data_IF_152022068875
#
_entry.id   IF_152022068875
#
_cell.length_a   1.000
_cell.length_b   1.000
_cell.length_c   1.000
_cell.angle_alpha   90.00
_cell.angle_beta   90.00
_cell.angle_gamma   90.00
#
_symmetry.space_group_name_H-M   'P 1'
#
loop_
_entity.id
_entity.type
_entity.pdbx_description
1 polymer ?
#
# COMPACT_ATOMS: atom_id res chain seq x y z
N UNK A 1 34.82 47.09 6.58
CA UNK A 1 34.12 46.34 5.43
C UNK A 1 33.30 45.17 6.23
N UNK A 2 31.59 45.14 6.35
CA UNK A 2 31.24 44.22 6.88
C UNK A 2 30.36 43.15 5.73
N UNK A 3 30.98 42.12 5.42
CA UNK A 3 29.96 40.88 4.75
C UNK A 3 29.17 40.32 5.58
N UNK A 4 27.81 40.76 5.42
CA UNK A 4 27.35 39.45 6.16
C UNK A 4 26.47 38.57 4.95
N UNK A 5 27.27 37.33 5.10
CA UNK A 5 26.92 36.26 4.54
C UNK A 5 25.51 35.88 4.93
N UNK A 6 24.38 36.10 3.39
CA UNK A 6 23.07 35.74 3.64
C UNK A 6 22.92 34.14 3.73
N UNK A 7 22.34 33.26 4.70
CA UNK A 7 22.23 32.03 4.58
C UNK A 7 20.92 32.02 3.45
N UNK A 8 20.78 31.65 2.53
CA UNK A 8 19.42 31.05 1.85
C UNK A 8 19.48 30.08 2.33
N UNK A 9 18.19 29.90 3.06
CA UNK A 9 17.72 28.47 3.34
C UNK A 9 17.02 28.52 2.31
N UNK A 10 16.92 27.08 0.98
CA UNK A 10 16.43 26.72 0.47
C UNK A 10 15.15 26.34 0.99
N UNK A 11 13.78 26.59 0.47
CA UNK A 11 12.64 25.97 0.95
C UNK A 11 12.76 24.51 0.62
N UNK A 12 13.02 23.57 1.48
CA UNK A 12 12.29 21.82 0.94
C UNK A 12 11.30 22.17 0.69
N UNK A 13 10.47 22.14 -0.55
CA UNK A 13 9.18 21.88 -0.63
C UNK A 13 9.01 20.38 -1.14
N UNK A 14 8.30 20.16 0.48
CA UNK A 14 8.37 18.91 0.50
C UNK A 14 6.72 18.33 -0.39
N UNK A 15 7.25 17.64 -1.17
CA UNK A 15 5.79 17.45 -2.14
C UNK A 15 5.01 16.74 -1.31
N UNK A 16 4.10 17.39 -1.80
CA UNK A 16 2.20 16.43 -0.77
C UNK A 16 2.13 15.25 -1.68
N UNK A 17 1.83 14.38 -1.25
CA UNK A 17 1.49 13.08 -1.89
C UNK A 17 -0.09 13.11 -1.88
N UNK A 18 -0.23 12.48 -2.48
CA UNK A 18 -1.89 12.24 -3.33
C UNK A 18 -1.99 10.75 -2.96
N UNK A 19 -3.13 10.28 -1.93
CA UNK A 19 -2.74 8.56 -2.68
C UNK A 19 -5.05 8.58 -2.38
N UNK A 20 -4.98 7.63 -3.34
CA UNK A 20 -6.88 6.85 -3.14
C UNK A 20 -6.67 6.57 -1.53
N UNK A 21 -7.68 6.81 -1.38
CA UNK A 21 -8.49 6.93 0.22
C UNK A 21 -10.07 6.02 0.02
N UNK A 22 -10.35 5.16 0.38
CA UNK A 22 -11.55 4.56 0.43
C UNK A 22 -11.49 2.82 0.79
N UNK A 23 -12.54 2.40 0.87
CA UNK A 23 -12.54 0.81 1.06
C UNK A 23 -14.07 0.24 -0.05
N UNK A 24 -13.72 -1.04 -0.71
CA UNK A 24 -14.73 -1.42 -1.35
C UNK A 24 -14.46 -3.12 -1.50
N UNK A 25 -15.30 -3.89 -1.82
CA UNK A 25 -15.17 -5.60 -2.08
C UNK A 25 -14.64 -5.80 -3.25
N UNK A 26 -14.41 -4.90 -4.15
CA UNK A 26 -13.44 -5.16 -5.20
C UNK A 26 -13.01 -4.40 -5.88
N UNK A 27 -11.68 -4.36 -6.24
CA UNK A 27 -11.43 -3.45 -7.76
C UNK A 27 -11.73 -2.55 -8.72
N UNK A 28 -12.60 -3.02 -8.96
CA UNK A 28 -13.98 -1.94 -9.99
C UNK A 28 -14.83 -1.10 -8.76
N UNK A 29 -15.16 -1.28 -7.73
CA UNK A 29 -16.18 -0.82 -7.16
C UNK A 29 -14.79 0.44 -6.32
N UNK A 30 -13.63 -0.24 -5.87
CA UNK A 30 -12.89 1.17 -5.48
C UNK A 30 -12.65 1.87 -6.20
N UNK A 31 -12.54 1.73 -7.88
CA UNK A 31 -11.44 2.91 -8.48
C UNK A 31 -12.61 3.62 -8.86
N UNK A 32 -14.07 3.25 -9.08
CA UNK A 32 -15.06 3.97 -9.09
C UNK A 32 -15.30 5.06 -7.40
N UNK A 33 -15.37 4.61 -6.62
CA UNK A 33 -15.96 4.78 -5.03
C UNK A 33 -14.61 5.62 -3.79
N UNK A 34 -13.68 5.32 -4.91
CA UNK A 34 -12.44 5.98 -3.99
C UNK A 34 -11.93 7.47 -4.04
N UNK A 35 -11.46 8.10 -3.36
CA UNK A 35 -11.31 9.35 -3.62
C UNK A 35 -9.59 9.68 -3.38
N UNK A 36 -8.87 10.67 -4.26
CA UNK A 36 -7.71 11.39 -4.10
C UNK A 36 -7.67 12.21 -2.87
N UNK A 37 -6.88 12.11 -1.88
CA UNK A 37 -6.54 12.62 -0.48
C UNK A 37 -5.10 13.34 -0.22
N UNK A 38 -4.95 14.27 -0.09
CA UNK A 38 -3.83 14.87 0.02
C UNK A 38 -2.97 13.92 1.69
N UNK A 39 -1.81 13.59 1.80
CA UNK A 39 -1.58 13.12 2.88
C UNK A 39 -0.49 13.83 3.42
N UNK A 40 -0.22 13.60 5.25
CA UNK A 40 0.60 14.39 5.86
C UNK A 40 1.93 14.22 5.37
N UNK A 41 3.18 14.90 5.95
CA UNK A 41 4.22 14.47 6.26
C UNK A 41 4.49 13.62 6.93
N UNK A 42 5.09 12.69 6.11
CA UNK A 42 5.84 11.34 6.38
C UNK A 42 4.69 9.94 6.21
N UNK A 43 3.75 10.77 5.28
CA UNK A 43 2.73 9.43 5.04
C UNK A 43 2.67 9.48 3.64
N UNK A 44 2.85 7.94 3.05
CA UNK A 44 2.35 7.48 1.98
C UNK A 44 1.54 6.75 1.42
N UNK A 45 1.03 5.91 0.35
CA UNK A 45 0.11 5.21 -0.14
C UNK A 45 0.43 3.93 0.26
N UNK A 46 -0.61 3.69 0.77
CA UNK A 46 -1.25 2.00 1.38
C UNK A 46 -2.40 1.41 0.68
N UNK A 47 -1.51 0.22 -0.08
CA UNK A 47 -2.86 -0.40 -0.80
C UNK A 47 -3.02 -1.85 0.42
N UNK A 48 -4.02 -1.71 0.96
CA UNK A 48 -4.24 -3.09 1.36
C UNK A 48 -5.59 -3.89 0.53
N UNK A 49 -5.23 -5.67 -0.01
CA UNK A 49 -6.20 -6.32 -0.56
C UNK A 49 -5.63 -7.33 0.51
N UNK A 50 -7.91 -7.79 0.83
CA UNK A 50 -7.91 -9.06 1.51
C UNK A 50 -8.45 -10.18 0.74
N UNK A 51 -8.10 -11.66 0.70
CA UNK A 51 -8.84 -12.17 -0.21
C UNK A 51 -9.15 -13.47 0.80
N UNK A 52 -10.33 -14.50 0.52
CA UNK A 52 -10.81 -15.48 1.16
C UNK A 52 -10.77 -16.33 0.19
N UNK A 53 -10.33 -17.61 0.39
CA UNK A 53 -9.60 -18.65 -0.43
C UNK A 53 -9.61 -18.00 -1.68
N UNK A 54 -8.86 -17.53 -2.09
CA UNK A 54 -7.96 -16.44 -3.12
C UNK A 54 -9.07 -15.70 -3.50
N UNK A 55 -10.18 -15.62 -3.34
CA UNK A 55 -11.32 -14.83 -3.94
C UNK A 55 -10.77 -13.35 -2.69
N UNK A 56 -11.15 -11.97 -4.28
CA UNK A 56 -10.72 -10.95 -3.00
C UNK A 56 -12.24 -10.56 -2.66
N UNK A 57 -12.22 -10.19 -1.44
CA UNK A 57 -13.31 -9.51 -0.19
C UNK A 57 -13.44 -8.03 0.03
N UNK A 58 -12.39 -7.40 0.15
CA UNK A 58 -12.19 -6.41 0.32
C UNK A 58 -10.69 -5.48 -0.22
N UNK A 59 -10.67 -4.53 -0.74
CA UNK A 59 -9.77 -3.69 -1.34
C UNK A 59 -9.60 -2.34 -0.61
N UNK A 60 -8.51 -1.99 0.01
CA UNK A 60 -8.32 -0.53 1.10
C UNK A 60 -7.39 0.14 0.59
N UNK A 61 -7.47 1.41 0.29
CA UNK A 61 -6.53 2.48 -0.13
C UNK A 61 -6.74 3.10 1.34
N UNK A 62 -5.21 3.88 1.62
CA UNK A 62 -4.97 5.13 2.44
C UNK A 62 -3.40 5.25 2.54
N UNK A 63 -3.89 6.98 2.90
CA UNK A 63 -2.19 7.47 3.55
C UNK A 63 -2.12 7.09 4.50
N UNK A 64 -0.50 6.18 4.79
CA UNK A 64 -0.19 5.42 5.79
C UNK A 64 1.45 6.63 6.52
N UNK A 65 1.80 5.85 7.70
CA UNK A 65 3.06 6.50 8.13
C UNK A 65 3.91 5.37 7.22
N UNK A 66 5.02 6.03 6.69
CA UNK A 66 6.05 5.40 6.10
C UNK A 66 6.48 4.16 6.89
N UNK A 67 7.19 4.49 8.01
CA UNK A 67 7.56 3.36 9.23
C UNK A 67 6.60 1.94 9.27
N UNK A 68 5.32 2.31 9.49
CA UNK A 68 4.05 1.89 9.82
C UNK A 68 3.52 0.55 8.71
N UNK A 69 4.18 1.32 7.02
CA UNK A 69 3.25 0.52 5.97
C UNK A 69 4.97 -0.28 5.83
N UNK A 70 6.15 -0.19 5.17
CA UNK A 70 7.06 -0.64 5.47
C UNK A 70 6.79 -1.95 6.45
N UNK A 71 6.67 -1.76 8.08
CA UNK A 71 6.87 -2.37 8.83
C UNK A 71 5.11 -3.59 8.73
N UNK A 72 4.09 -3.01 7.88
CA UNK A 72 2.74 -4.14 7.39
C UNK A 72 3.45 -4.82 6.10
N UNK A 73 4.52 -4.23 5.00
CA UNK A 73 4.85 -4.59 3.90
C UNK A 73 5.20 -6.11 4.23
N UNK A 74 6.24 -5.67 5.06
CA UNK A 74 7.54 -6.87 5.83
C UNK A 74 6.32 -7.85 6.26
N UNK A 75 5.36 -7.83 6.90
CA UNK A 75 4.36 -9.07 7.22
C UNK A 75 4.32 -9.34 6.11
N UNK A 76 3.87 -9.50 4.77
CA UNK A 76 3.46 -10.26 3.52
C UNK A 76 4.34 -11.18 3.73
N UNK A 77 5.23 -11.48 3.58
CA UNK A 77 6.16 -12.82 3.23
C UNK A 77 7.31 -13.28 4.28
N UNK A 78 7.18 -12.31 5.45
CA UNK A 78 7.59 -12.57 6.95
C UNK A 78 7.42 -14.00 7.82
N UNK A 79 7.92 -14.80 8.80
CA UNK A 79 7.85 -15.89 9.22
C UNK A 79 6.07 -15.93 9.85
N UNK A 80 5.27 -14.97 9.82
CA UNK A 80 3.98 -15.32 9.65
C UNK A 80 3.78 -14.76 8.90
N UNK A 81 3.57 -15.40 7.58
CA UNK A 81 3.20 -15.11 6.00
C UNK A 81 1.50 -14.74 6.35
N UNK A 82 1.36 -13.43 6.09
CA UNK A 82 0.25 -12.84 5.82
C UNK A 82 -0.53 -13.03 4.21
N UNK A 83 0.20 -12.69 3.54
CA UNK A 83 -0.38 -12.60 1.81
C UNK A 83 0.01 -13.67 1.62
N UNK A 84 -0.82 -14.50 0.94
CA UNK A 84 -1.52 -15.38 0.43
C UNK A 84 -2.12 -15.66 -0.63
N UNK A 85 -2.07 -15.31 -1.57
CA UNK A 85 -2.96 -14.61 -2.41
C UNK A 85 -3.70 -15.62 -3.41
N UNK A 86 -2.78 -16.98 -3.37
CA UNK A 86 -3.57 -18.06 -4.29
C UNK A 86 -4.02 -19.27 -3.14
N UNK A 87 -3.71 -19.29 -2.12
CA UNK A 87 -3.78 -20.48 -1.49
C UNK A 87 -5.49 -20.14 -1.10
N UNK A 88 -6.10 -21.49 -1.42
CA UNK A 88 -7.90 -21.72 -1.07
C UNK A 88 -7.83 -22.43 0.45
N UNK A 89 -7.50 -23.37 0.19
CA UNK A 89 -7.42 -24.29 1.83
C UNK A 89 -5.89 -24.26 2.85
N UNK A 90 -6.21 -24.42 3.64
CA UNK A 90 -5.24 -24.45 4.84
C UNK A 90 -5.74 -25.71 5.31
N UNK A 91 -4.42 -26.37 6.13
CA UNK A 91 -3.82 -27.44 7.18
C UNK A 91 -5.59 -28.42 7.79
N UNK A 92 -6.53 -27.47 7.86
CA UNK A 92 -7.49 -28.25 8.01
C UNK A 92 -9.02 -28.20 7.39
N UNK A 93 -8.69 -27.89 5.73
CA UNK A 93 -9.67 -27.61 4.88
C UNK A 93 -10.22 -26.45 4.95
N UNK A 94 -9.65 -25.39 5.78
CA UNK A 94 -10.39 -24.42 5.82
C UNK A 94 -10.15 -23.33 5.05
N UNK A 95 -10.53 -22.11 4.38
CA UNK A 95 -10.56 -20.94 3.85
C UNK A 95 -9.27 -20.10 4.58
N UNK A 96 -8.52 -20.29 3.35
CA UNK A 96 -7.29 -19.26 4.09
C UNK A 96 -7.68 -18.06 4.05
N UNK A 97 -7.32 -17.21 4.98
CA UNK A 97 -7.67 -15.72 4.90
C UNK A 97 -6.24 -15.05 4.54
N UNK A 98 -6.17 -14.09 3.74
CA UNK A 98 -4.71 -13.16 3.12
C UNK A 98 -4.89 -11.91 2.73
N UNK A 99 -4.20 -11.49 3.62
CA UNK A 99 -3.91 -9.67 3.64
C UNK A 99 -2.61 -9.71 2.95
N UNK A 100 -2.83 -8.62 1.97
CA UNK A 100 -1.49 -8.39 1.09
C UNK A 100 -1.43 -6.59 1.25
N UNK A 101 -0.05 -6.58 1.40
CA UNK A 101 -0.46 -4.92 1.82
C UNK A 101 0.88 -4.72 0.74
N UNK A 102 0.73 -3.54 -0.35
CA UNK A 102 1.72 -2.92 -0.75
C UNK A 102 2.25 -0.83 -0.37
N UNK A 103 3.22 -0.46 -0.65
CA UNK A 103 3.15 0.53 -0.02
C UNK A 103 3.82 1.71 -2.05
N UNK A 104 3.62 2.75 -1.79
CA UNK A 104 3.70 3.81 -2.90
C UNK A 104 4.16 5.17 -2.85
N UNK A 105 4.92 5.41 -3.43
CA UNK A 105 4.77 7.17 -3.31
C UNK A 105 4.25 7.91 -4.42
N UNK A 106 3.41 6.93 -5.32
CA UNK A 106 2.68 7.57 -6.33
C UNK A 106 1.49 6.81 -6.11
N UNK A 107 -0.03 7.58 -6.76
CA UNK A 107 -1.32 6.90 -6.75
C UNK A 107 -1.54 6.41 -7.64
N UNK A 108 -1.11 6.03 -8.77
CA UNK A 108 -0.75 4.91 -9.67
C UNK A 108 -0.35 3.59 -9.22
N UNK A 109 0.65 3.74 -8.67
CA UNK A 109 1.42 2.25 -7.91
C UNK A 109 0.44 1.60 -7.32
N UNK A 110 -0.30 2.69 -5.93
CA UNK A 110 -1.16 2.46 -5.05
C UNK A 110 -2.26 1.47 -5.69
N UNK A 111 -2.66 1.98 -6.54
CA UNK A 111 -4.08 1.38 -7.68
C UNK A 111 -3.55 0.22 -8.23
N UNK A 112 -2.26 0.21 -8.70
CA UNK A 112 -2.32 -1.20 -9.64
C UNK A 112 -1.95 -2.59 -9.04
N UNK A 113 -1.39 -1.89 -7.53
CA UNK A 113 -1.18 -2.95 -6.71
C UNK A 113 -2.88 -4.00 -6.08
N UNK A 114 -3.16 -3.09 -6.49
CA UNK A 114 -4.80 -3.72 -5.84
C UNK A 114 -5.29 -4.70 -7.39
N UNK A 115 -4.75 -5.32 -8.75
CA UNK A 115 -4.77 -5.89 -9.32
C UNK A 115 -3.99 -7.39 -8.67
N UNK A 116 -2.93 -7.35 -8.33
CA UNK A 116 -2.14 -8.24 -7.59
C UNK A 116 -2.45 -9.95 -7.69
N UNK A 117 -2.18 -11.04 -8.34
CA UNK A 117 -3.15 -11.91 -8.01
C UNK A 117 -2.40 -13.05 -7.87
N UNK A 118 -1.10 -13.15 -7.57
CA UNK A 118 0.24 -14.08 -7.21
C UNK A 118 1.07 -13.73 -6.36
N UNK A 119 1.81 -14.70 -5.59
CA UNK A 119 2.99 -14.73 -5.24
C UNK A 119 4.31 -13.87 -5.84
N UNK A 120 4.14 -14.20 -7.14
CA UNK A 120 5.14 -13.56 -7.89
C UNK A 120 5.18 -12.16 -8.39
N UNK A 121 3.61 -11.50 -7.70
CA UNK A 121 2.98 -10.53 -8.48
C UNK A 121 3.30 -9.67 -7.24
N UNK A 122 3.03 -10.17 -6.26
CA UNK A 122 3.38 -9.40 -5.25
C UNK A 122 4.55 -9.54 -4.73
N UNK A 123 5.37 -10.40 -5.05
CA UNK A 123 7.11 -10.64 -4.53
C UNK A 123 7.99 -9.23 -5.58
N UNK A 124 7.42 -9.32 -6.58
CA UNK A 124 8.21 -8.42 -7.55
C UNK A 124 7.67 -7.04 -7.52
N UNK A 125 7.07 -6.56 -7.09
CA UNK A 125 6.53 -5.59 -6.77
C UNK A 125 6.37 -4.50 -5.59
N UNK A 126 6.74 -5.15 -4.69
CA UNK A 126 6.85 -4.63 -3.08
C UNK A 126 8.46 -4.50 -2.91
N UNK A 127 9.07 -4.87 -3.64
CA UNK A 127 11.04 -4.64 -3.88
C UNK A 127 10.67 -2.88 -3.88
N UNK A 128 11.06 -1.77 -3.43
CA UNK A 128 11.48 -0.72 -3.38
C UNK A 128 13.29 -0.53 -3.79
#
# INVERSE_FOLDING_TARGET
MKFFAGLAFAAVNGETIKCWTGEAETVAEFTGNSVKVECTKNEICQMTVRKRAGNVYKVMGSCKQDEACNNNREQNFGSDKQCRPEEILGENDAEVASVCRSCSDTPWEQLNSASFATDADWQRNLLW
#
